data_IF_033676730476
#
_entry.id   IF_033676730476
#
_cell.length_a   1.000
_cell.length_b   1.000
_cell.length_c   1.000
_cell.angle_alpha   90.00
_cell.angle_beta   90.00
_cell.angle_gamma   90.00
#
_symmetry.space_group_name_H-M   'P 1'
#
loop_
_entity.id
_entity.type
_entity.pdbx_description
1 polymer ?
#
# COMPACT_ATOMS: atom_id res chain seq x y z
N UNK A 1 -69.35 -13.87 3.35
CA UNK A 1 -70.15 -12.62 3.22
C UNK A 1 -69.42 -11.77 2.56
N UNK A 2 -69.60 -11.25 1.55
CA UNK A 2 -70.59 -10.05 0.80
C UNK A 2 -69.35 -8.98 0.76
N UNK A 3 -68.57 -8.99 -0.18
CA UNK A 3 -68.88 -7.72 -1.41
C UNK A 3 -68.87 -6.53 -1.13
N UNK A 4 -68.12 -5.33 -1.42
CA UNK A 4 -68.48 -5.04 -2.64
C UNK A 4 -66.91 -4.29 -3.61
N UNK A 5 -66.77 -4.40 -4.29
CA UNK A 5 -66.87 -3.93 -5.61
C UNK A 5 -67.38 -2.36 -6.02
N UNK A 6 -66.47 -1.54 -6.69
CA UNK A 6 -67.14 -0.78 -7.21
C UNK A 6 -66.03 0.48 -7.71
N UNK A 7 -64.64 0.20 -8.87
CA UNK A 7 -65.28 0.93 -9.92
C UNK A 7 -65.63 2.49 -9.83
N UNK A 8 -64.42 3.19 -10.88
CA UNK A 8 -65.18 4.24 -11.66
C UNK A 8 -63.84 4.58 -12.20
N UNK A 9 -64.12 4.07 -14.06
CA UNK A 9 -63.15 4.50 -15.02
C UNK A 9 -63.65 6.15 -15.49
N UNK A 10 -62.67 6.63 -16.07
CA UNK A 10 -62.85 7.06 -17.37
C UNK A 10 -63.34 8.77 -17.51
N UNK A 11 -62.42 9.43 -17.55
CA UNK A 11 -62.52 10.74 -18.54
C UNK A 11 -61.40 11.15 -18.96
N UNK A 12 -61.79 10.81 -20.65
CA UNK A 12 -61.29 11.03 -21.61
C UNK A 12 -61.10 12.34 -22.18
N UNK A 13 -60.47 13.16 -22.84
CA UNK A 13 -60.78 14.38 -24.02
C UNK A 13 -59.75 15.53 -23.80
N UNK A 14 -58.56 15.37 -24.61
CA UNK A 14 -58.77 16.18 -25.63
C UNK A 14 -58.85 17.92 -25.78
N UNK A 15 -57.92 18.40 -25.49
CA UNK A 15 -57.46 19.57 -26.21
C UNK A 15 -55.67 19.72 -26.92
N UNK A 16 -55.94 19.41 -28.19
CA UNK A 16 -55.12 19.72 -29.41
C UNK A 16 -54.93 21.36 -29.52
N UNK A 17 -54.32 22.20 -28.94
CA UNK A 17 -53.82 23.37 -29.74
C UNK A 17 -52.42 23.89 -29.80
N UNK A 18 -52.55 24.28 -31.48
CA UNK A 18 -50.98 24.40 -31.81
C UNK A 18 -51.41 26.01 -32.04
N UNK A 19 -49.44 26.41 -31.91
CA UNK A 19 -49.13 27.36 -31.92
C UNK A 19 -47.92 27.34 -31.84
N UNK A 20 -47.52 27.14 -33.71
CA UNK A 20 -46.10 27.35 -33.89
C UNK A 20 -45.38 28.62 -33.42
N UNK A 21 -44.33 28.44 -32.22
CA UNK A 21 -43.58 29.30 -31.92
C UNK A 21 -42.38 28.96 -32.13
N UNK A 22 -41.25 29.51 -33.68
CA UNK A 22 -40.19 29.50 -33.91
C UNK A 22 -39.44 30.20 -32.69
N UNK A 23 -38.92 29.68 -31.88
CA UNK A 23 -37.74 30.12 -30.91
C UNK A 23 -36.57 29.65 -31.45
N UNK A 24 -35.51 29.75 -31.98
CA UNK A 24 -34.06 29.78 -31.99
C UNK A 24 -33.70 29.82 -30.80
N UNK A 25 -33.47 28.63 -30.07
CA UNK A 25 -32.93 28.53 -28.68
C UNK A 25 -31.88 27.80 -29.13
N UNK A 26 -30.80 28.32 -28.83
CA UNK A 26 -29.38 28.09 -29.55
C UNK A 26 -29.26 27.21 -27.80
N UNK A 27 -29.45 25.81 -28.41
CA UNK A 27 -28.41 24.65 -27.23
C UNK A 27 -27.58 24.94 -27.06
N UNK A 28 -26.89 25.73 -25.96
CA UNK A 28 -25.67 25.69 -25.29
C UNK A 28 -25.46 24.35 -25.09
N UNK A 29 -25.00 23.37 -26.15
CA UNK A 29 -24.10 21.61 -25.79
C UNK A 29 -22.97 22.61 -24.81
N UNK A 30 -22.95 22.40 -23.78
CA UNK A 30 -22.25 22.16 -22.13
C UNK A 30 -21.97 20.71 -22.59
N UNK A 31 -20.80 20.63 -23.42
CA UNK A 31 -20.16 19.62 -22.92
C UNK A 31 -19.84 19.54 -21.70
N UNK A 32 -20.02 19.15 -20.66
CA UNK A 32 -19.48 18.74 -19.52
C UNK A 32 -18.42 17.66 -19.91
N UNK A 33 -17.43 18.01 -20.27
CA UNK A 33 -16.09 16.96 -20.24
C UNK A 33 -16.36 16.17 -18.70
N UNK A 34 -16.69 14.87 -18.59
CA UNK A 34 -16.49 14.19 -17.74
C UNK A 34 -15.39 13.97 -16.65
N UNK A 35 -15.06 14.70 -16.01
CA UNK A 35 -14.20 14.74 -15.05
C UNK A 35 -13.44 13.67 -15.08
N UNK A 36 -12.14 13.54 -15.39
CA UNK A 36 -11.73 11.94 -15.51
C UNK A 36 -11.01 11.97 -13.89
N UNK A 37 -11.24 10.89 -13.54
CA UNK A 37 -11.00 10.62 -11.88
C UNK A 37 -9.37 9.42 -12.23
N UNK A 38 -8.81 9.27 -11.20
CA UNK A 38 -7.54 8.77 -10.84
C UNK A 38 -7.62 8.87 -9.77
N UNK A 39 -6.91 7.37 -9.40
CA UNK A 39 -7.83 6.80 -7.94
C UNK A 39 -6.01 6.24 -7.37
N UNK A 40 -5.51 7.35 -6.18
CA UNK A 40 -3.74 6.65 -5.72
C UNK A 40 -3.97 5.91 -4.22
N UNK A 41 -3.45 4.69 -4.33
CA UNK A 41 -3.10 3.40 -3.25
C UNK A 41 -2.19 3.55 -2.25
N UNK A 42 -2.22 3.68 -1.28
CA UNK A 42 -0.59 3.76 -0.33
C UNK A 42 -1.62 3.22 0.90
N UNK A 43 -0.15 3.42 2.18
CA UNK A 43 -0.49 2.90 3.71
C UNK A 43 0.36 4.37 4.08
N UNK A 44 -0.06 3.96 5.57
CA UNK A 44 -0.28 5.12 6.50
C UNK A 44 1.81 4.93 7.00
N UNK A 45 2.17 4.46 6.20
CA UNK A 45 4.00 4.28 6.54
C UNK A 45 4.71 5.12 6.36
N UNK A 46 5.69 5.24 6.67
CA UNK A 46 7.15 6.23 6.58
C UNK A 46 7.96 5.67 4.95
N UNK A 47 7.58 4.55 5.13
CA UNK A 47 7.87 3.54 3.48
C UNK A 47 7.35 4.42 2.33
N UNK A 48 5.58 4.63 2.80
CA UNK A 48 5.18 5.45 1.53
C UNK A 48 4.67 6.78 1.72
N UNK A 49 5.73 7.85 2.41
CA UNK A 49 6.00 9.09 2.34
C UNK A 49 5.90 9.90 1.00
N UNK A 50 6.48 9.55 -0.35
CA UNK A 50 6.53 9.79 -1.07
C UNK A 50 4.91 10.10 -2.19
N UNK A 51 4.12 9.08 -1.57
CA UNK A 51 2.37 9.09 -1.75
C UNK A 51 2.06 10.66 -1.07
N UNK A 52 2.25 10.37 0.43
CA UNK A 52 1.93 11.59 1.07
C UNK A 52 2.05 12.54 1.02
N UNK A 53 3.46 12.64 0.50
CA UNK A 53 4.47 14.31 0.18
C UNK A 53 4.05 14.92 -1.48
N UNK A 54 3.60 13.93 -2.28
CA UNK A 54 2.72 14.22 -3.40
C UNK A 54 1.54 14.53 -3.55
N UNK A 55 0.78 13.92 -2.69
CA UNK A 55 -0.96 14.52 -2.57
C UNK A 55 -0.43 15.87 -1.59
N UNK A 56 0.31 15.87 -0.67
CA UNK A 56 0.07 17.73 0.04
C UNK A 56 0.61 18.19 -0.32
N UNK A 57 1.96 18.26 -1.31
CA UNK A 57 2.28 19.22 -2.24
C UNK A 57 1.55 19.43 -3.32
N UNK A 58 0.53 18.73 -3.64
CA UNK A 58 -0.45 18.44 -5.06
C UNK A 58 0.27 18.02 -6.46
N UNK A 59 1.11 17.15 -6.26
CA UNK A 59 2.41 16.78 -7.32
C UNK A 59 1.52 16.26 -7.96
N UNK A 60 0.51 15.29 -7.80
CA UNK A 60 -0.73 14.41 -9.21
C UNK A 60 -1.30 15.45 -9.49
N UNK A 61 -2.08 16.27 -8.96
CA UNK A 61 -2.57 17.53 -9.37
C UNK A 61 -1.92 18.62 -10.96
N UNK A 62 -1.14 18.83 -10.40
CA UNK A 62 0.07 19.35 -11.34
C UNK A 62 0.62 18.63 -12.19
N UNK A 63 0.87 17.64 -12.13
CA UNK A 63 1.20 16.47 -13.28
C UNK A 63 0.31 16.33 -14.14
N UNK A 64 -0.57 15.77 -13.60
CA UNK A 64 -2.34 15.24 -14.11
C UNK A 64 -3.24 16.60 -15.16
N UNK A 65 -2.91 17.71 -14.47
CA UNK A 65 -3.59 18.75 -15.02
C UNK A 65 -4.91 18.97 -14.74
N UNK A 66 -5.45 20.12 -15.08
CA UNK A 66 -6.72 20.76 -15.36
C UNK A 66 -7.89 19.14 -16.04
N UNK A 67 -8.65 19.11 -14.80
CA UNK A 67 -9.75 18.40 -16.06
C UNK A 67 -9.67 16.89 -15.28
N UNK A 68 -8.46 16.58 -14.35
CA UNK A 68 -8.09 15.30 -13.59
C UNK A 68 -8.40 15.25 -11.73
N UNK A 69 -9.51 14.75 -11.47
CA UNK A 69 -9.61 14.66 -10.32
C UNK A 69 -8.79 13.48 -9.67
N UNK A 70 -8.13 13.53 -9.13
CA UNK A 70 -7.00 12.69 -7.99
C UNK A 70 -7.65 12.26 -6.56
N UNK A 71 -8.02 11.28 -6.42
CA UNK A 71 -8.80 10.92 -5.02
C UNK A 71 -7.22 9.97 -4.61
N UNK A 72 -7.45 9.74 -2.92
CA UNK A 72 -6.42 8.89 -2.05
C UNK A 72 -7.27 7.88 -1.58
N UNK A 73 -6.48 6.75 -1.84
CA UNK A 73 -6.96 5.68 -0.64
C UNK A 73 -5.75 5.03 0.19
N UNK A 74 -6.47 4.39 1.71
CA UNK A 74 -5.15 4.03 2.58
C UNK A 74 -6.12 2.39 2.76
N UNK A 75 -5.09 1.35 2.97
CA UNK A 75 -4.80 0.20 3.19
C UNK A 75 -4.82 -0.65 4.27
N UNK A 76 -5.65 -1.71 5.16
CA UNK A 76 -5.25 -2.64 6.20
C UNK A 76 -4.01 -2.88 5.97
N UNK A 77 -3.74 -3.44 4.07
CA UNK A 77 -3.00 -4.37 4.20
C UNK A 77 -2.77 -4.68 2.57
N UNK A 78 -1.92 -5.52 2.12
CA UNK A 78 -1.33 -5.43 0.53
C UNK A 78 -2.43 -6.43 -0.11
N UNK A 79 -2.85 -7.51 0.45
CA UNK A 79 -4.12 -7.79 0.03
C UNK A 79 -5.42 -7.20 -0.45
N UNK A 80 -6.17 -6.27 0.41
CA UNK A 80 -7.01 -5.16 0.03
C UNK A 80 -6.39 -4.29 -0.82
N UNK A 81 -5.09 -4.05 -1.00
CA UNK A 81 -4.89 -2.98 -2.19
C UNK A 81 -4.46 -3.83 -3.72
N UNK A 82 -4.31 -5.19 -3.38
CA UNK A 82 -4.15 -5.87 -4.55
C UNK A 82 -5.77 -6.06 -4.84
N UNK A 83 -6.85 -6.03 -4.01
CA UNK A 83 -8.25 -6.37 -5.21
C UNK A 83 -8.38 -5.40 -4.89
N UNK A 84 -8.90 -3.84 -4.76
CA UNK A 84 -8.68 -2.56 -4.82
C UNK A 84 -7.85 -2.37 -6.91
N UNK A 85 -6.53 -2.52 -6.65
CA UNK A 85 -5.95 -2.29 -8.09
C UNK A 85 -6.74 -3.39 -9.09
N UNK A 86 -7.00 -4.60 -8.72
CA UNK A 86 -7.84 -5.70 -9.93
C UNK A 86 -8.93 -5.14 -9.89
N UNK A 87 -9.67 -4.67 -9.24
CA UNK A 87 -11.05 -4.42 -9.53
C UNK A 87 -11.23 -3.07 -10.49
N UNK A 88 -9.84 -2.00 -10.53
CA UNK A 88 -9.82 -0.74 -10.95
C UNK A 88 -10.36 0.15 -9.56
N UNK A 89 -10.50 0.13 -8.73
CA UNK A 89 -10.61 0.95 -7.51
C UNK A 89 -9.90 1.61 -7.43
N UNK A 90 -8.65 1.38 -7.39
CA UNK A 90 -7.38 2.18 -7.50
C UNK A 90 -6.50 2.18 -9.25
N UNK A 91 -6.15 3.34 -9.62
CA UNK A 91 -5.41 3.25 -10.74
C UNK A 91 -4.30 3.03 -10.91
N UNK A 92 -3.54 3.47 -9.49
CA UNK A 92 -2.11 3.54 -9.22
C UNK A 92 -2.04 3.37 -8.00
N UNK A 93 -0.98 2.95 -6.96
CA UNK A 93 -0.51 2.81 -5.89
C UNK A 93 0.81 2.63 -5.41
N UNK A 94 1.26 2.51 -4.19
CA UNK A 94 2.31 2.19 -3.35
C UNK A 94 2.28 0.87 -2.73
N UNK A 95 2.92 0.10 -3.06
CA UNK A 95 2.61 -1.56 -2.01
C UNK A 95 3.98 -2.17 -2.24
N UNK A 96 4.30 -3.12 -1.48
CA UNK A 96 5.58 -4.21 -0.67
C UNK A 96 5.09 -5.03 -2.24
N UNK A 97 6.83 -5.31 -2.60
CA UNK A 97 6.70 -6.46 -3.41
C UNK A 97 6.14 -7.88 -3.19
N UNK A 98 6.18 -8.20 -2.04
CA UNK A 98 5.16 -9.65 -1.67
C UNK A 98 4.07 -9.83 -1.79
N UNK A 99 2.65 -8.50 -1.65
CA UNK A 99 1.52 -8.80 -2.37
C UNK A 99 1.53 -8.70 -3.85
N UNK A 100 2.31 -8.17 -4.63
CA UNK A 100 2.54 -7.64 -5.86
C UNK A 100 3.08 -9.38 -6.49
N UNK A 101 3.89 -10.09 -6.30
CA UNK A 101 4.43 -11.18 -6.79
C UNK A 101 3.29 -12.34 -6.72
N UNK A 102 2.88 -12.44 -5.33
CA UNK A 102 1.70 -13.41 -4.87
C UNK A 102 0.60 -13.31 -6.26
N UNK A 103 -0.07 -11.67 -6.08
CA UNK A 103 -0.85 -11.66 -6.97
C UNK A 103 -0.71 -11.98 -8.24
N UNK A 104 0.34 -11.45 -8.97
CA UNK A 104 0.77 -11.88 -10.43
C UNK A 104 0.72 -13.12 -10.67
N UNK A 105 1.55 -14.18 -9.56
CA UNK A 105 2.03 -15.54 -9.90
C UNK A 105 0.46 -16.29 -10.09
N UNK A 106 -0.88 -15.31 -9.39
CA UNK A 106 -1.97 -16.03 -9.19
C UNK A 106 -2.84 -15.30 -10.54
N UNK A 107 -2.00 -14.98 -11.45
CA UNK A 107 -2.80 -14.38 -12.58
C UNK A 107 -3.48 -12.68 -12.39
N UNK A 108 -3.28 -11.89 -11.56
CA UNK A 108 -3.55 -10.08 -11.77
C UNK A 108 -2.41 -9.96 -12.64
N UNK A 109 -3.29 -8.72 -13.25
CA UNK A 109 -2.51 -8.03 -14.09
C UNK A 109 -1.87 -6.93 -13.29
N UNK A 110 -1.25 -6.99 -12.83
CA UNK A 110 -0.04 -5.85 -12.07
C UNK A 110 1.12 -5.65 -13.02
N UNK A 111 1.92 -4.17 -12.76
CA UNK A 111 2.94 -4.21 -13.65
C UNK A 111 3.39 -3.30 -12.45
N UNK A 112 4.87 -3.22 -11.94
CA UNK A 112 5.74 -2.56 -11.26
C UNK A 112 6.37 -1.13 -12.17
N UNK A 113 6.33 -0.52 -11.81
CA UNK A 113 6.51 0.82 -12.59
C UNK A 113 7.61 1.96 -12.38
N UNK A 114 7.69 1.93 -10.96
CA UNK A 114 9.02 2.24 -10.12
C UNK A 114 9.41 1.82 -8.57
N UNK A 115 10.03 2.46 -8.00
CA UNK A 115 10.60 2.00 -6.84
C UNK A 115 9.89 3.16 -5.95
N UNK A 116 10.08 3.05 -4.76
CA UNK A 116 9.35 4.56 -3.86
C UNK A 116 10.30 4.76 -2.71
N UNK A 117 10.69 3.37 -1.90
CA UNK A 117 10.98 3.37 -0.79
C UNK A 117 12.12 2.06 -1.14
N UNK A 118 13.32 1.75 0.05
CA UNK A 118 14.11 0.37 0.78
C UNK A 118 14.97 0.96 1.74
N UNK A 119 14.46 -0.46 2.67
CA UNK A 119 14.36 -0.46 4.22
C UNK A 119 13.19 -0.44 5.27
N UNK A 120 13.44 -0.06 6.40
CA UNK A 120 12.40 0.36 6.81
C UNK A 120 12.03 -0.42 7.92
N UNK A 121 11.67 -2.38 7.49
CA UNK A 121 11.41 -3.22 8.56
C UNK A 121 12.60 -3.54 9.62
N UNK A 122 11.58 -4.04 10.38
CA UNK A 122 12.25 -4.38 12.08
C UNK A 122 11.86 -5.56 12.36
N UNK A 123 12.63 -6.53 13.21
CA UNK A 123 11.54 -7.48 14.05
C UNK A 123 12.18 -6.96 15.55
N UNK A 124 10.56 -6.55 15.84
CA UNK A 124 10.79 -6.32 17.24
C UNK A 124 9.71 -7.45 18.45
N UNK A 125 10.49 -7.49 20.03
CA UNK A 125 10.04 -8.06 20.71
C UNK A 125 9.23 -7.56 21.41
N UNK A 126 7.90 -7.84 21.98
CA UNK A 126 7.19 -7.20 23.19
C UNK A 126 7.96 -7.46 24.71
N UNK A 127 7.90 -6.47 25.81
CA UNK A 127 8.45 -6.67 26.80
C UNK A 127 7.92 -7.57 27.75
N UNK A 128 7.11 -8.01 27.13
CA UNK A 128 6.29 -9.24 27.94
C UNK A 128 6.05 -10.63 27.27
N UNK A 129 7.25 -10.64 26.51
CA UNK A 129 7.78 -12.14 25.77
C UNK A 129 8.83 -12.70 26.43
N UNK A 130 9.30 -12.44 26.72
CA UNK A 130 11.10 -12.87 27.43
C UNK A 130 11.34 -13.34 26.46
N UNK A 131 11.64 -12.79 24.99
CA UNK A 131 12.54 -13.05 23.99
C UNK A 131 13.42 -11.52 24.45
N UNK A 132 14.71 -12.00 23.82
CA UNK A 132 15.93 -11.38 24.26
C UNK A 132 16.81 -11.31 22.96
N UNK A 133 16.49 -12.70 22.16
CA UNK A 133 17.62 -13.00 20.99
C UNK A 133 16.85 -13.55 19.86
N UNK A 134 17.06 -14.21 19.04
CA UNK A 134 16.68 -15.09 17.78
C UNK A 134 16.08 -16.39 18.11
N UNK A 135 17.09 -16.84 19.27
CA UNK A 135 16.84 -18.18 19.84
C UNK A 135 15.92 -18.10 20.47
N UNK A 136 15.20 -17.61 21.57
CA UNK A 136 13.99 -17.80 22.04
C UNK A 136 12.61 -17.56 21.11
N UNK A 137 12.56 -17.49 19.88
CA UNK A 137 11.28 -17.45 18.73
C UNK A 137 10.89 -18.92 19.05
N UNK A 138 11.00 -19.84 19.16
CA UNK A 138 10.91 -21.11 19.19
C UNK A 138 9.45 -21.64 20.05
N UNK A 139 8.22 -21.53 19.83
CA UNK A 139 6.60 -21.86 20.18
C UNK A 139 6.52 -20.42 19.76
N UNK A 140 6.96 -19.22 19.96
CA UNK A 140 6.22 -17.82 20.24
C UNK A 140 5.28 -17.80 19.35
N UNK A 141 4.58 -16.44 19.41
CA UNK A 141 3.39 -15.84 18.28
C UNK A 141 4.06 -14.53 17.52
N UNK A 142 3.93 -14.76 16.41
CA UNK A 142 4.46 -13.58 15.68
C UNK A 142 3.66 -12.87 14.52
N UNK A 143 3.52 -11.61 14.16
CA UNK A 143 2.55 -10.72 13.79
C UNK A 143 3.21 -9.91 13.28
N UNK A 144 2.88 -10.62 11.71
CA UNK A 144 2.70 -9.40 10.45
C UNK A 144 1.57 -8.47 9.59
N UNK A 145 1.90 -7.45 8.81
CA UNK A 145 0.57 -7.14 8.14
C UNK A 145 -0.37 -8.01 7.11
N UNK A 146 0.16 -9.02 7.11
CA UNK A 146 -0.28 -10.12 6.13
C UNK A 146 0.80 -11.04 5.83
N UNK A 147 -0.19 -12.51 5.68
CA UNK A 147 0.60 -13.77 4.87
C UNK A 147 1.08 -13.41 3.78
N UNK A 148 2.69 -13.47 3.53
CA UNK A 148 3.31 -13.43 2.49
C UNK A 148 3.12 -11.66 1.83
N UNK A 149 3.19 -10.99 3.21
CA UNK A 149 3.31 -9.77 2.66
C UNK A 149 5.06 -9.26 2.85
N UNK A 150 5.65 -8.59 2.31
CA UNK A 150 7.12 -8.04 2.15
C UNK A 150 7.40 -8.32 3.91
N UNK A 151 7.39 -8.07 4.89
CA UNK A 151 7.98 -8.19 6.24
C UNK A 151 7.88 -9.69 6.71
N UNK A 152 6.89 -10.65 6.39
CA UNK A 152 6.79 -11.67 6.69
C UNK A 152 7.75 -12.63 5.72
N UNK A 153 7.57 -12.51 4.27
CA UNK A 153 8.61 -13.30 3.51
C UNK A 153 10.38 -12.79 4.42
N UNK A 154 10.37 -11.63 4.72
CA UNK A 154 11.62 -11.33 4.90
C UNK A 154 12.25 -11.93 6.43
N UNK A 155 10.92 -11.50 7.33
CA UNK A 155 11.35 -12.43 8.62
C UNK A 155 11.25 -13.64 8.59
N UNK A 156 11.00 -14.18 7.60
CA UNK A 156 11.05 -15.81 7.47
C UNK A 156 12.21 -16.01 7.25
N UNK A 157 12.69 -15.42 6.07
CA UNK A 157 13.88 -15.83 5.18
C UNK A 157 14.88 -15.54 6.29
N UNK A 158 15.38 -14.49 7.21
CA UNK A 158 16.21 -14.46 7.87
C UNK A 158 16.32 -15.71 9.06
N UNK A 159 14.83 -15.98 9.32
CA UNK A 159 15.06 -17.34 10.44
C UNK A 159 15.14 -18.47 9.92
N UNK A 160 15.64 -18.92 8.60
CA UNK A 160 16.26 -20.04 8.40
C UNK A 160 17.83 -20.14 7.97
N UNK A 161 18.42 -19.32 8.55
CA UNK A 161 19.75 -19.11 8.98
C UNK A 161 19.72 -19.87 10.26
N UNK A 162 18.69 -19.78 11.15
CA UNK A 162 19.25 -19.77 12.34
C UNK A 162 17.98 -21.36 12.44
N UNK A 163 17.92 -21.92 11.14
CA UNK A 163 16.49 -23.49 11.45
C UNK A 163 15.27 -22.66 12.46
N UNK A 164 14.91 -21.72 12.15
CA UNK A 164 13.91 -21.27 12.95
C UNK A 164 12.38 -21.37 11.43
N UNK A 165 11.14 -21.66 12.12
CA UNK A 165 10.38 -21.35 10.96
C UNK A 165 9.30 -21.58 11.62
N UNK A 166 7.99 -20.82 10.66
CA UNK A 166 6.52 -20.93 11.37
C UNK A 166 5.95 -21.94 11.48
N UNK A 167 5.39 -22.54 11.78
CA UNK A 167 3.90 -23.31 11.76
C UNK A 167 3.51 -23.85 10.55
N UNK A 168 3.02 -23.05 9.61
CA UNK A 168 2.80 -22.63 8.03
C UNK A 168 3.88 -24.20 7.19
N UNK A 169 4.77 -23.93 7.05
CA UNK A 169 5.94 -24.75 6.78
C UNK A 169 6.22 -25.70 7.79
N UNK A 170 5.93 -26.30 8.95
CA UNK A 170 6.24 -27.09 9.59
C UNK A 170 6.99 -26.93 10.60
N UNK A 171 7.22 -25.75 11.38
CA UNK A 171 8.38 -25.17 12.34
C UNK A 171 6.94 -24.95 13.88
N UNK A 172 7.17 -24.28 14.69
CA UNK A 172 7.11 -23.94 15.70
C UNK A 172 6.11 -22.52 16.31
N UNK A 173 6.48 -21.26 14.96
CA UNK A 173 6.22 -20.04 15.37
C UNK A 173 5.18 -19.83 14.67
N UNK A 174 4.12 -19.28 15.48
CA UNK A 174 2.89 -18.88 15.32
C UNK A 174 2.16 -17.82 14.56
N UNK A 175 2.06 -17.72 13.83
CA UNK A 175 1.23 -16.43 12.66
C UNK A 175 0.15 -16.18 12.71
N UNK A 176 0.01 -14.46 13.14
CA UNK A 176 -0.80 -14.32 13.18
C UNK A 176 -1.24 -12.46 12.25
N UNK A 177 -2.07 -11.89 11.56
CA UNK A 177 -1.75 -10.99 10.71
C UNK A 177 -2.69 -9.81 11.48
N UNK A 178 -2.68 -8.67 11.46
CA UNK A 178 -3.09 -7.01 11.53
C UNK A 178 -2.70 -5.86 11.00
N UNK A 179 -3.17 -4.88 11.12
CA UNK A 179 -2.99 -3.42 11.27
C UNK A 179 -1.52 -3.09 12.30
N UNK A 180 -0.34 -2.71 11.49
CA UNK A 180 0.49 -2.51 11.62
C UNK A 180 0.80 -1.04 13.01
N UNK A 181 -0.49 -0.64 12.94
CA UNK A 181 -1.01 0.40 14.01
C UNK A 181 -1.62 0.28 15.09
N UNK A 182 -1.83 -1.00 15.30
CA UNK A 182 -2.47 -1.68 16.41
C UNK A 182 -1.75 -2.35 17.19
N UNK A 183 -0.69 -2.73 16.50
CA UNK A 183 0.73 -3.48 17.26
C UNK A 183 0.97 -3.45 18.99
N UNK A 184 0.81 -2.18 18.85
CA UNK A 184 0.77 -2.10 20.73
C UNK A 184 -0.15 -2.35 21.56
N UNK A 185 -0.91 -2.55 21.07
CA UNK A 185 -2.77 -2.87 21.89
C UNK A 185 -1.77 -4.74 21.70
N UNK A 186 -2.12 -4.80 21.14
CA UNK A 186 -1.40 -6.85 20.73
C UNK A 186 -0.70 -7.32 21.64
N UNK A 187 0.90 -6.22 21.62
CA UNK A 187 1.84 -6.51 22.72
C UNK A 187 1.47 -6.14 24.24
N UNK A 188 0.87 -5.35 24.31
CA UNK A 188 0.12 -5.22 25.24
C UNK A 188 -0.69 -6.20 26.28
N UNK A 189 -1.74 -6.61 25.43
CA UNK A 189 -2.57 -7.81 25.58
C UNK A 189 -1.98 -9.25 25.98
N UNK A 190 -0.39 -9.49 25.49
CA UNK A 190 0.04 -10.41 25.37
C UNK A 190 -0.86 -11.70 24.80
N UNK A 191 -0.97 -11.10 23.25
CA UNK A 191 -1.62 -11.80 22.11
C UNK A 191 -0.40 -12.47 21.01
N UNK A 192 0.72 -11.16 21.68
CA UNK A 192 1.99 -11.21 20.01
C UNK A 192 2.87 -10.64 20.64
N UNK A 193 4.13 -12.06 20.62
CA UNK A 193 5.30 -12.19 21.19
C UNK A 193 5.99 -10.93 20.36
N UNK A 194 6.27 -11.01 19.21
CA UNK A 194 7.10 -10.55 18.33
C UNK A 194 6.46 -9.77 17.19
N UNK A 195 7.05 -9.15 16.48
CA UNK A 195 6.18 -8.43 15.05
C UNK A 195 7.41 -8.29 14.14
N UNK A 196 7.50 -8.23 13.06
CA UNK A 196 7.69 -7.70 11.86
C UNK A 196 7.34 -6.82 11.18
N UNK A 197 7.66 -5.75 11.29
CA UNK A 197 6.59 -4.52 11.13
C UNK A 197 7.60 -3.63 10.46
N UNK A 198 7.36 -2.42 9.35
CA UNK A 198 7.70 -1.41 8.92
C UNK A 198 7.93 -0.46 9.77
N UNK A 199 8.46 0.80 9.57
CA UNK A 199 8.78 2.32 10.16
C UNK A 199 7.46 2.96 9.88
N UNK A 200 6.78 3.83 10.65
CA UNK A 200 7.43 4.48 11.86
C UNK A 200 6.73 3.36 13.17
N UNK A 201 6.20 2.14 12.84
CA UNK A 201 5.53 1.04 13.98
C UNK A 201 6.41 0.77 14.83
N UNK A 202 7.77 -0.09 14.26
CA UNK A 202 8.42 -0.20 14.67
C UNK A 202 9.37 0.76 16.09
N UNK A 203 9.78 1.86 15.69
CA UNK A 203 10.01 2.64 16.22
C UNK A 203 9.01 3.14 17.08
N UNK A 204 8.05 3.06 17.06
CA UNK A 204 6.85 3.49 18.04
C UNK A 204 6.26 2.01 19.06
N UNK A 205 6.47 1.36 18.98
CA UNK A 205 6.81 0.22 19.61
C UNK A 205 7.48 -0.28 20.11
N UNK A 206 9.01 0.44 19.81
CA UNK A 206 10.15 0.59 21.14
C UNK A 206 9.89 1.49 21.85
N UNK A 207 9.60 2.91 21.60
CA UNK A 207 9.50 4.12 22.60
C UNK A 207 7.99 4.46 23.16
N UNK A 208 7.11 3.85 22.79
CA UNK A 208 5.94 3.51 23.34
C UNK A 208 5.24 2.64 24.58
N UNK A 209 5.59 1.14 23.65
CA UNK A 209 5.13 -0.34 23.97
C UNK A 209 6.56 -0.77 25.17
N UNK A 210 7.60 -0.23 25.24
CA UNK A 210 8.84 -0.55 26.06
C UNK A 210 9.02 -2.03 24.99
N UNK A 211 9.08 -2.32 23.71
CA UNK A 211 9.56 -3.27 22.95
C UNK A 211 11.19 -3.69 22.96
N UNK A 212 11.53 -4.25 22.38
CA UNK A 212 12.99 -4.34 22.21
C UNK A 212 13.23 -4.52 20.38
N UNK A 213 13.94 -4.43 20.21
CA UNK A 213 14.55 -4.06 18.47
C UNK A 213 15.70 -5.69 18.52
N UNK A 214 14.85 -6.78 18.07
CA UNK A 214 15.89 -7.67 18.14
C UNK A 214 16.73 -7.85 17.14
N UNK A 215 16.17 -7.66 15.71
CA UNK A 215 16.57 -7.72 14.30
C UNK A 215 16.42 -5.90 13.63
N UNK A 216 17.22 -5.56 13.31
CA UNK A 216 17.46 -3.99 12.63
C UNK A 216 17.21 -4.37 11.32
N UNK A 217 16.64 -3.04 10.77
CA UNK A 217 16.80 -2.91 9.62
C UNK A 217 17.95 -3.04 8.18
N UNK A 218 19.04 -3.29 8.67
CA UNK A 218 20.01 -3.42 8.12
C UNK A 218 20.39 -5.04 8.21
N UNK A 219 20.13 -5.53 9.72
CA UNK A 219 20.15 -7.16 9.34
C UNK A 219 19.32 -7.94 9.09
N UNK A 220 18.33 -7.29 8.79
CA UNK A 220 17.36 -8.33 8.24
C UNK A 220 17.66 -8.50 6.96
N UNK A 221 16.88 -10.13 6.55
CA UNK A 221 17.01 -10.47 4.88
C UNK A 221 16.47 -9.52 4.06
N UNK A 222 17.44 -9.34 3.50
CA UNK A 222 17.67 -8.04 1.65
C UNK A 222 18.18 -6.71 2.35
N UNK A 223 17.73 -6.47 3.94
CA UNK A 223 17.93 -5.22 4.37
C UNK A 223 17.86 -4.32 3.63
N UNK A 224 18.35 -3.45 3.59
CA UNK A 224 18.32 -2.19 3.03
C UNK A 224 18.40 -1.73 1.29
N UNK A 225 18.14 -3.17 0.66
CA UNK A 225 18.47 -3.31 -0.28
C UNK A 225 17.35 -3.67 -0.99
N UNK A 226 16.48 -4.09 -0.70
CA UNK A 226 14.86 -4.63 -1.09
C UNK A 226 14.13 -3.40 -1.28
N UNK A 227 13.43 -3.06 -2.45
CA UNK A 227 12.37 -1.71 -2.57
C UNK A 227 11.48 -2.33 -1.16
N UNK A 228 11.24 -2.28 -0.66
CA UNK A 228 9.81 -2.61 0.12
C UNK A 228 9.09 -2.04 -0.07
N UNK A 229 8.92 -0.86 -1.04
CA UNK A 229 7.92 -0.25 -1.37
C UNK A 229 7.51 0.57 -2.56
N UNK A 230 6.82 0.01 -3.71
CA UNK A 230 7.11 -0.02 -5.30
C UNK A 230 5.56 0.60 -5.93
N UNK A 231 5.96 1.57 -6.81
CA UNK A 231 4.75 1.87 -7.58
C UNK A 231 4.07 1.01 -8.53
N UNK A 232 2.82 0.58 -8.57
CA UNK A 232 2.21 -0.07 -9.68
C UNK A 232 1.25 0.13 -9.94
N UNK A 233 0.88 -0.36 -11.31
CA UNK A 233 -0.35 -0.09 -12.01
C UNK A 233 -0.81 -1.39 -12.84
N UNK A 234 -2.20 -1.37 -13.25
CA UNK A 234 -2.34 -2.57 -13.84
C UNK A 234 -2.39 -2.32 -15.00
N UNK A 235 -1.73 -3.68 -16.11
CA UNK A 235 -1.32 -3.50 -17.41
C UNK A 235 -2.83 -3.11 -18.43
N UNK A 236 -3.51 -3.48 -17.67
CA UNK A 236 -5.25 -2.53 -18.56
C UNK A 236 -5.13 -0.77 -18.46
N UNK A 237 -4.63 -0.94 -17.56
CA UNK A 237 -4.45 0.83 -16.99
C UNK A 237 -3.52 1.42 -17.87
N UNK A 238 -2.46 0.62 -17.66
CA UNK A 238 -1.47 1.26 -18.68
C UNK A 238 -1.54 1.61 -20.01
N UNK A 239 -1.94 0.64 -20.90
CA UNK A 239 -2.67 0.02 -22.15
C UNK A 239 -3.65 1.58 -22.36
N UNK A 240 -4.15 1.36 -21.51
CA UNK A 240 -5.44 2.50 -21.88
C UNK A 240 -5.09 4.07 -21.41
N UNK A 241 -4.00 4.33 -20.74
CA UNK A 241 -3.74 5.51 -20.36
C UNK A 241 -2.37 5.94 -20.31
N UNK A 242 -1.33 5.58 -21.13
CA UNK A 242 0.08 5.61 -20.92
C UNK A 242 0.34 7.07 -19.80
N UNK A 243 -0.52 7.84 -20.54
CA UNK A 243 0.64 9.40 -19.98
C UNK A 243 -0.08 9.64 -18.80
N UNK A 244 -1.02 8.95 -18.38
CA UNK A 244 -1.53 9.40 -16.87
C UNK A 244 -0.71 8.41 -16.14
N UNK A 245 -0.39 7.18 -16.46
CA UNK A 245 0.93 6.52 -15.75
C UNK A 245 2.08 7.03 -15.98
N UNK A 246 2.65 7.79 -16.87
CA UNK A 246 3.86 8.53 -17.29
C UNK A 246 4.17 9.13 -16.03
N UNK A 247 2.77 10.71 -16.09
CA UNK A 247 2.26 11.77 -14.98
C UNK A 247 2.50 10.93 -14.02
N UNK A 248 1.83 9.94 -13.07
CA UNK A 248 1.70 9.80 -11.85
C UNK A 248 3.38 9.63 -11.43
N UNK A 249 4.18 8.30 -12.05
CA UNK A 249 5.35 8.27 -12.13
C UNK A 249 6.39 9.45 -11.87
N UNK A 250 6.19 10.75 -12.90
CA UNK A 250 6.19 11.94 -12.91
C UNK A 250 6.27 13.02 -11.45
N UNK A 251 5.17 12.52 -10.99
CA UNK A 251 4.82 13.10 -9.37
C UNK A 251 5.74 12.35 -8.57
N UNK A 252 5.29 11.26 -8.40
CA UNK A 252 5.95 10.07 -7.62
C UNK A 252 7.82 10.57 -7.50
N UNK A 253 8.45 10.90 -8.41
CA UNK A 253 10.13 11.32 -8.87
C UNK A 253 10.00 12.86 -8.20
N UNK A 254 9.14 13.68 -8.29
CA UNK A 254 8.96 14.82 -7.88
C UNK A 254 9.05 14.76 -6.37
N UNK A 255 8.16 13.85 -5.97
CA UNK A 255 7.64 13.70 -4.01
C UNK A 255 9.24 13.07 -3.55
N UNK A 256 9.74 12.48 -4.35
CA UNK A 256 11.57 11.64 -3.91
C UNK A 256 12.52 12.89 -3.96
N UNK A 257 12.54 13.61 -4.58
CA UNK A 257 13.15 14.70 -4.81
C UNK A 257 13.19 15.73 -3.61
N UNK A 258 11.71 16.08 -3.74
CA UNK A 258 11.49 16.96 -2.52
C UNK A 258 11.60 16.65 -0.94
N UNK A 259 11.31 15.24 -1.33
CA UNK A 259 11.84 14.35 0.62
C UNK A 259 14.19 14.89 0.72
N UNK A 260 14.43 14.66 -0.51
CA UNK A 260 15.90 14.72 -0.70
C UNK A 260 16.63 15.89 -0.18
N UNK A 261 15.61 17.23 -0.25
CA UNK A 261 15.84 18.73 -0.53
C UNK A 261 15.68 19.03 0.58
N UNK A 262 14.53 18.74 1.18
CA UNK A 262 13.12 19.50 2.21
C UNK A 262 13.05 18.16 3.40
N UNK A 263 13.93 17.42 4.22
CA UNK A 263 13.79 16.49 4.50
C UNK A 263 12.78 16.63 6.07
N UNK A 264 12.92 17.74 6.49
CA UNK A 264 12.47 17.55 7.99
C UNK A 264 11.09 18.54 7.78
N UNK A 265 11.02 19.18 6.35
CA UNK A 265 8.90 19.31 6.23
C UNK A 265 8.63 17.68 5.39
N UNK A 266 9.07 16.98 4.71
CA UNK A 266 8.99 15.96 4.30
C UNK A 266 8.54 14.75 5.56
N UNK A 267 9.17 14.91 6.61
CA UNK A 267 8.97 14.31 8.17
C UNK A 267 7.66 14.72 8.79
N UNK A 268 7.33 16.42 8.36
CA UNK A 268 6.61 17.04 9.06
C UNK A 268 4.65 16.62 8.47
N UNK A 269 5.23 16.80 6.82
CA UNK A 269 3.92 16.15 6.13
C UNK A 269 3.89 14.58 6.47
N UNK A 270 4.34 13.84 6.17
CA UNK A 270 4.56 12.50 7.11
C UNK A 270 3.72 11.95 8.52
N UNK A 271 4.21 13.09 9.50
CA UNK A 271 3.29 12.97 10.46
C UNK A 271 1.91 13.48 9.99
N UNK A 272 1.91 14.36 9.69
CA UNK A 272 0.30 15.00 9.18
C UNK A 272 -0.76 13.99 8.88
N UNK A 273 0.01 13.38 7.48
CA UNK A 273 -0.81 12.52 7.21
C UNK A 273 -0.87 11.24 7.52
N UNK A 274 -0.46 10.64 8.39
CA UNK A 274 -0.59 8.97 9.31
C UNK A 274 -1.54 9.74 10.45
N UNK A 275 -1.09 10.54 11.06
CA UNK A 275 -2.13 11.19 11.82
C UNK A 275 -3.99 11.29 11.58
N UNK A 276 -3.62 11.74 10.11
CA UNK A 276 -4.99 11.98 10.17
C UNK A 276 -5.94 10.64 8.96
N UNK A 277 -5.18 9.63 9.12
CA UNK A 277 -5.48 8.35 8.46
C UNK A 277 -5.60 7.40 9.71
N UNK A 278 -4.72 7.38 10.71
CA UNK A 278 -4.60 6.39 12.29
C UNK A 278 -5.15 6.64 13.37
N UNK A 279 -5.67 8.15 13.09
CA UNK A 279 -6.12 8.72 14.29
C UNK A 279 -5.04 8.74 15.64
N UNK A 280 -3.68 8.23 15.02
CA UNK A 280 -2.32 8.12 16.14
C UNK A 280 -1.71 9.05 16.01
N UNK A 281 -1.07 9.73 17.12
CA UNK A 281 -0.20 10.48 17.14
C UNK A 281 1.32 10.28 17.31
N UNK A 282 2.14 10.54 15.98
CA UNK A 282 3.68 9.97 16.62
C UNK A 282 4.00 11.58 16.43
N UNK A 283 5.17 10.98 17.63
CA UNK A 283 6.63 11.99 18.37
C UNK A 283 7.35 11.83 17.36
N UNK A 284 7.54 13.51 16.65
CA UNK A 284 8.79 13.46 15.78
C UNK A 284 9.88 12.86 16.22
N UNK A 285 10.88 12.71 17.10
CA UNK A 285 11.91 12.00 17.62
C UNK A 285 11.76 10.58 17.37
N UNK A 286 10.58 9.86 17.05
CA UNK A 286 10.46 8.52 16.92
C UNK A 286 10.47 8.61 15.11
N UNK A 287 9.68 9.53 14.74
CA UNK A 287 10.18 9.75 13.01
C UNK A 287 11.29 9.76 12.62
N UNK A 288 11.97 10.68 13.27
CA UNK A 288 13.03 11.13 13.16
C UNK A 288 14.41 10.15 13.17
N UNK A 289 13.98 9.07 14.27
CA UNK A 289 15.02 7.83 14.28
C UNK A 289 14.54 6.68 13.47
N UNK A 290 13.56 6.62 13.05
CA UNK A 290 12.71 5.69 11.98
C UNK A 290 13.26 6.19 10.38
N UNK A 291 13.47 7.41 9.78
CA UNK A 291 13.37 8.00 8.77
C UNK A 291 14.92 7.67 8.38
N UNK A 292 15.96 7.18 9.23
CA UNK A 292 17.55 6.63 9.04
C UNK A 292 17.37 5.56 8.66
N UNK A 293 16.61 4.64 8.68
CA UNK A 293 16.57 3.58 8.50
C UNK A 293 15.81 3.13 6.79
N UNK A 294 15.08 3.92 6.12
CA UNK A 294 14.53 3.84 5.02
C UNK A 294 15.48 5.40 3.67
N UNK A 295 15.60 4.55 2.35
CA UNK A 295 16.32 5.24 1.30
C UNK A 295 15.14 5.65 0.87
N UNK A 296 14.68 6.51 0.42
CA UNK A 296 13.45 6.68 -0.49
C UNK A 296 14.39 6.48 -1.95
N UNK A 297 13.78 6.04 -3.21
CA UNK A 297 14.24 5.68 -4.55
C UNK A 297 13.72 5.87 -5.52
N UNK A 298 13.82 5.99 -6.75
CA UNK A 298 12.82 5.26 -7.83
C UNK A 298 13.48 3.77 -7.94
N UNK A 299 14.45 3.55 -7.82
CA UNK A 299 15.54 2.61 -8.18
C UNK A 299 14.67 1.11 -7.84
N UNK A 300 14.35 0.04 -9.10
CA UNK A 300 13.71 -1.23 -9.02
C UNK A 300 15.04 -2.23 -8.83
N UNK A 301 15.59 -2.79 -7.79
CA UNK A 301 17.06 -3.28 -7.68
C UNK A 301 16.49 -4.71 -8.42
N UNK A 302 16.35 -5.05 -9.69
CA UNK A 302 15.88 -6.50 -10.40
C UNK A 302 16.93 -7.81 -9.46
N UNK A 303 17.66 -7.74 -9.15
CA UNK A 303 18.10 -9.09 -8.77
C UNK A 303 18.01 -9.14 -7.24
N UNK A 304 17.80 -8.10 -6.19
CA UNK A 304 17.07 -8.43 -5.00
C UNK A 304 15.92 -8.76 -5.03
N UNK A 305 14.86 -7.72 -5.97
CA UNK A 305 13.77 -8.94 -6.33
C UNK A 305 13.88 -9.85 -6.30
N UNK A 306 14.86 -10.58 -7.32
CA UNK A 306 14.99 -11.57 -7.57
C UNK A 306 14.93 -12.86 -6.60
N UNK A 307 16.20 -12.73 -5.95
CA UNK A 307 16.03 -13.24 -4.53
C UNK A 307 15.49 -13.17 -3.93
N UNK A 308 14.24 -12.29 -3.47
CA UNK A 308 13.07 -12.23 -2.53
C UNK A 308 12.32 -12.70 -3.13
N UNK A 309 11.82 -13.17 -4.90
CA UNK A 309 10.57 -14.15 -5.00
C UNK A 309 11.33 -15.67 -4.89
N UNK A 310 12.69 -15.83 -5.12
CA UNK A 310 13.71 -16.81 -4.95
C UNK A 310 12.80 -17.65 -3.06
N UNK A 311 13.26 -16.76 -2.71
CA UNK A 311 13.00 -17.05 -0.82
C UNK A 311 11.69 -17.49 -0.78
N UNK A 312 10.43 -16.13 -1.23
CA UNK A 312 9.30 -16.70 -1.32
C UNK A 312 8.57 -17.85 -2.01
N UNK A 313 8.96 -18.38 -3.11
CA UNK A 313 8.88 -19.92 -3.23
C UNK A 313 9.78 -20.29 -2.51
N UNK A 314 10.81 -20.56 -2.08
CA UNK A 314 11.24 -21.76 -0.51
C UNK A 314 10.51 -21.80 0.51
N UNK A 315 10.16 -20.92 0.95
CA UNK A 315 8.73 -20.25 1.74
C UNK A 315 7.49 -20.47 1.68
N UNK A 316 7.45 -20.96 0.77
CA UNK A 316 6.32 -21.61 0.26
C UNK A 316 4.95 -20.15 0.15
N UNK A 317 5.19 -19.26 -0.43
CA UNK A 317 4.49 -18.25 -0.20
C UNK A 317 4.01 -18.14 -2.01
N UNK A 318 5.08 -18.14 -2.50
CA UNK A 318 4.87 -18.44 -3.67
C UNK A 318 4.90 -19.79 -3.92
N UNK A 319 4.01 -20.33 -5.52
CA UNK A 319 4.10 -21.29 -5.90
C UNK A 319 5.08 -21.44 -7.09
N UNK A 320 5.13 -20.40 -7.51
CA UNK A 320 6.94 -20.12 -8.43
C UNK A 320 6.60 -18.82 -8.97
N UNK A 321 8.09 -18.72 -9.32
CA UNK A 321 8.98 -17.35 -9.85
C UNK A 321 7.77 -16.76 -10.69
N UNK A 322 7.56 -15.57 -10.53
CA UNK A 322 7.15 -14.55 -11.40
C UNK A 322 7.88 -14.42 -12.59
N UNK A 323 7.14 -14.04 -13.97
CA UNK A 323 8.01 -13.80 -14.96
C UNK A 323 8.40 -12.01 -14.82
N UNK A 324 9.42 -12.06 -14.92
CA UNK A 324 9.90 -10.84 -14.28
C UNK A 324 9.92 -9.75 -15.21
N UNK A 325 10.50 -10.20 -16.59
CA UNK A 325 10.27 -9.02 -17.58
C UNK A 325 8.41 -9.12 -18.31
N UNK A 326 7.46 -9.68 -17.59
CA UNK A 326 6.26 -9.33 -17.75
C UNK A 326 5.54 -8.36 -16.61
N UNK A 327 6.45 -8.89 -15.44
CA UNK A 327 6.12 -7.93 -14.24
C UNK A 327 6.51 -6.79 -14.09
N UNK A 328 7.85 -6.42 -14.36
CA UNK A 328 8.42 -4.91 -14.40
C UNK A 328 8.65 -4.62 -15.63
N UNK A 329 7.84 -3.36 -15.61
CA UNK A 329 7.46 -2.59 -16.64
C UNK A 329 8.83 -1.54 -17.29
N UNK A 330 9.71 -1.93 -17.73
CA UNK A 330 10.59 -0.68 -17.73
C UNK A 330 10.92 0.11 -18.53
N UNK A 331 9.55 0.54 -19.27
CA UNK A 331 9.23 1.75 -20.08
C UNK A 331 9.41 3.23 -19.13
N UNK A 332 8.66 3.05 -17.98
CA UNK A 332 8.92 3.90 -16.81
C UNK A 332 10.08 3.83 -15.54
N UNK A 333 10.48 2.89 -15.56
CA UNK A 333 12.09 2.97 -14.49
C UNK A 333 13.68 3.32 -15.41
N UNK A 334 13.64 4.56 -15.02
CA UNK A 334 15.33 4.67 -15.64
C UNK A 334 16.41 4.21 -15.02
#
# INVERSE_FOLDING_TARGET
>A
MKKQTAIISLLFLLVMGALAGCGTDQASSGSGKEEKKVVIGYFPNIDHAPAMIAREKGYYEKELGDGVKVEYKTFPDGGAFMTALKTGEIDAGLVGPGPVMNNFTNGADVKIIAGASSGGTAIVASKKSGVNSVEDFNGKTFITPGVGCTHDVQMETFLQDFGISSARIGGTLKHVTGNPAQYAAMFESGKVDIAAVPEPWASQLVKEAGAKIIVDSKKISFGTTLPNTILVSSGKKIKADKEIIQKIVDAQNEAIAFIKENPEEAKEITIKSIKETTKQELNKDIVDGAWENIRFTTEVNKDVIQDFANSSVELKFLKEKPDFAALIDSQFIN
#
